data_IF_585852640262
#
_entry.id   IF_585852640262
#
_cell.length_a   1.000
_cell.length_b   1.000
_cell.length_c   1.000
_cell.angle_alpha   90.00
_cell.angle_beta   90.00
_cell.angle_gamma   90.00
#
_symmetry.space_group_name_H-M   'P 1'
#
loop_
_entity.id
_entity.type
_entity.pdbx_description
1 polymer ?
#
# COMPACT_ATOMS: atom_id res chain seq x y z
N UNK A 1 14.47 -24.91 -18.59
CA UNK A 1 13.84 -25.46 -18.23
C UNK A 1 13.25 -24.75 -17.10
N UNK A 2 11.69 -24.39 -17.48
CA UNK A 2 10.73 -23.57 -16.59
C UNK A 2 10.87 -24.74 -15.46
N UNK A 3 10.98 -23.89 -14.19
CA UNK A 3 10.67 -24.01 -12.50
C UNK A 3 9.22 -24.44 -12.51
N UNK A 4 9.20 -25.75 -12.10
CA UNK A 4 7.68 -25.97 -11.34
C UNK A 4 6.81 -24.91 -10.99
N UNK A 5 5.98 -24.67 -11.56
CA UNK A 5 4.60 -23.88 -10.80
C UNK A 5 4.25 -24.23 -9.75
N UNK A 6 4.57 -23.83 -8.62
CA UNK A 6 3.74 -24.19 -7.79
C UNK A 6 2.41 -24.02 -7.45
N UNK A 7 1.68 -25.05 -7.41
CA UNK A 7 0.00 -24.67 -7.35
C UNK A 7 0.17 -23.90 -6.05
N UNK A 8 -0.38 -22.63 -6.38
CA UNK A 8 -1.34 -22.01 -5.42
C UNK A 8 -2.65 -22.02 -4.78
N UNK A 9 -2.19 -22.06 -3.94
CA UNK A 9 -3.21 -22.58 -2.45
C UNK A 9 -4.15 -21.73 -1.85
N UNK A 10 -3.69 -20.00 -1.87
CA UNK A 10 -4.60 -19.04 -1.53
C UNK A 10 -3.45 -17.86 -1.92
N UNK A 11 -3.94 -16.80 -2.12
CA UNK A 11 -3.42 -15.13 -1.53
C UNK A 11 -4.24 -14.80 -0.88
N UNK A 12 -3.07 -13.89 0.05
CA UNK A 12 -3.62 -12.53 1.04
C UNK A 12 -3.22 -11.36 0.73
N UNK A 13 -3.84 -10.80 1.19
CA UNK A 13 -3.47 -8.93 1.23
C UNK A 13 -4.03 -8.76 2.01
N UNK A 14 -2.77 -7.76 2.90
CA UNK A 14 -2.43 -6.89 3.85
C UNK A 14 -2.11 -5.80 3.58
N UNK A 15 -2.06 -4.95 4.94
CA UNK A 15 -1.70 -3.48 4.73
C UNK A 15 -1.07 -3.52 6.12
N UNK A 16 0.82 -3.06 5.92
CA UNK A 16 1.30 -2.97 7.10
C UNK A 16 2.28 -2.51 6.88
N UNK A 17 2.48 -1.34 8.64
CA UNK A 17 3.44 -0.80 8.21
C UNK A 17 4.56 -1.05 8.17
N UNK A 18 5.31 0.04 7.15
CA UNK A 18 7.13 -0.64 6.99
C UNK A 18 7.74 -0.74 8.50
N UNK A 19 8.52 -1.88 8.35
CA UNK A 19 9.59 -2.10 9.37
C UNK A 19 8.66 -2.84 10.81
N UNK A 20 7.52 -2.55 10.93
CA UNK A 20 6.59 -3.02 12.34
C UNK A 20 6.14 -4.26 12.09
N UNK A 21 6.04 -4.96 10.69
CA UNK A 21 5.30 -5.94 10.70
C UNK A 21 5.44 -7.33 12.51
N UNK A 22 4.32 -7.46 13.05
CA UNK A 22 4.21 -8.16 13.90
C UNK A 22 2.96 -9.59 14.16
N UNK A 23 3.59 -10.59 14.68
CA UNK A 23 2.20 -11.37 15.02
C UNK A 23 1.01 -10.97 15.10
N UNK A 24 0.41 -9.73 15.92
CA UNK A 24 -0.84 -9.45 16.08
C UNK A 24 -1.74 -8.95 15.29
N UNK A 25 -2.63 -8.86 15.31
CA UNK A 25 -3.32 -8.65 14.12
C UNK A 25 -3.39 -7.39 13.26
N UNK A 26 -3.47 -7.10 12.32
CA UNK A 26 -4.38 -7.96 11.36
C UNK A 26 -3.66 -9.05 10.40
N UNK A 27 -2.19 -8.80 11.24
CA UNK A 27 -1.26 -9.92 10.49
C UNK A 27 -1.51 -11.95 10.85
N UNK A 28 -1.40 -11.96 12.14
CA UNK A 28 -1.35 -12.77 12.95
C UNK A 28 -2.55 -14.20 12.59
N UNK A 29 -3.75 -13.27 12.69
CA UNK A 29 -5.03 -14.09 11.83
C UNK A 29 -5.13 -14.34 10.45
N UNK A 30 -4.51 -13.21 9.41
CA UNK A 30 -4.33 -13.90 8.17
C UNK A 30 -3.73 -14.68 7.80
N UNK A 31 -2.97 -14.82 7.98
CA UNK A 31 -1.31 -15.86 8.17
C UNK A 31 -1.83 -17.07 8.90
N UNK A 32 -2.07 -17.03 9.76
CA UNK A 32 -2.55 -18.42 10.66
C UNK A 32 -3.74 -19.23 9.33
N UNK A 33 -4.81 -18.40 8.81
CA UNK A 33 -5.89 -19.58 8.02
C UNK A 33 -4.71 -19.69 6.73
N UNK A 34 -4.05 -19.31 6.65
CA UNK A 34 -3.55 -19.61 4.86
C UNK A 34 -2.39 -20.51 5.71
N UNK A 35 -2.27 -21.10 7.08
CA UNK A 35 -0.94 -21.81 7.64
C UNK A 35 0.12 -21.86 7.40
N UNK A 36 0.47 -20.43 7.56
CA UNK A 36 1.99 -19.96 6.52
C UNK A 36 2.42 -19.69 8.28
N UNK A 37 4.14 -19.62 8.21
CA UNK A 37 4.88 -19.51 8.94
C UNK A 37 5.00 -17.96 9.51
N UNK A 38 3.90 -17.37 10.40
CA UNK A 38 4.04 -15.63 10.84
C UNK A 38 5.07 -15.53 11.02
N UNK A 39 6.43 -15.70 11.88
CA UNK A 39 7.43 -15.21 12.46
C UNK A 39 8.25 -14.85 10.95
N UNK A 40 8.66 -15.94 10.41
CA UNK A 40 9.40 -16.07 8.89
C UNK A 40 9.18 -14.46 8.32
N UNK A 41 7.66 -14.91 8.16
CA UNK A 41 7.41 -13.30 7.20
C UNK A 41 7.37 -12.25 7.95
N UNK A 42 7.35 -12.13 9.05
CA UNK A 42 7.36 -10.41 9.36
C UNK A 42 8.85 -10.29 9.50
N UNK A 43 10.21 -11.01 10.14
CA UNK A 43 11.49 -11.15 9.85
C UNK A 43 11.50 -10.69 7.97
N UNK A 44 10.94 -11.19 7.43
CA UNK A 44 11.54 -11.30 5.91
C UNK A 44 10.98 -9.59 5.37
N UNK A 45 9.72 -9.29 6.28
CA UNK A 45 8.68 -8.05 5.64
C UNK A 45 9.69 -6.76 6.27
N UNK A 46 10.08 -7.01 7.46
CA UNK A 46 10.79 -6.14 7.80
C UNK A 46 12.07 -5.40 7.51
N UNK A 47 12.80 -6.55 7.47
CA UNK A 47 13.97 -6.15 6.37
C UNK A 47 13.70 -5.85 4.78
N UNK A 48 13.04 -5.74 4.50
CA UNK A 48 13.00 -5.37 3.19
C UNK A 48 12.01 -4.22 3.16
N UNK A 49 11.58 -3.20 4.20
CA UNK A 49 10.67 -2.10 4.33
C UNK A 49 11.67 -1.50 5.74
N UNK A 50 12.81 -1.98 6.17
CA UNK A 50 13.66 -1.20 6.94
C UNK A 50 14.21 0.13 6.65
N UNK A 51 13.96 0.78 5.11
CA UNK A 51 14.32 1.73 4.73
C UNK A 51 13.72 3.30 4.95
N UNK A 52 14.17 4.09 5.48
CA UNK A 52 14.14 5.03 5.61
C UNK A 52 13.03 5.86 5.39
N UNK A 53 13.45 6.20 4.18
CA UNK A 53 12.16 6.90 3.41
C UNK A 53 10.68 6.07 3.52
N UNK A 54 10.73 4.80 3.63
CA UNK A 54 9.53 4.19 4.03
C UNK A 54 8.61 4.24 5.44
N UNK A 55 9.61 4.79 6.29
CA UNK A 55 9.37 4.58 7.18
C UNK A 55 7.76 5.67 7.95
N UNK A 56 7.10 5.15 8.71
CA UNK A 56 5.86 5.69 9.07
C UNK A 56 5.24 5.48 7.69
N UNK A 57 4.94 4.66 6.75
CA UNK A 57 3.97 4.81 5.42
C UNK A 57 3.77 3.31 5.83
N UNK A 58 2.42 3.00 5.48
CA UNK A 58 1.72 1.70 4.99
C UNK A 58 2.12 1.27 4.15
N UNK A 59 2.65 -0.34 3.89
CA UNK A 59 3.10 -0.94 2.67
C UNK A 59 1.74 -1.82 2.54
N UNK A 60 1.10 -1.80 1.20
CA UNK A 60 0.04 -3.00 1.03
C UNK A 60 1.20 -4.09 0.51
N UNK A 61 1.05 -5.66 1.22
CA UNK A 61 1.87 -6.45 0.58
C UNK A 61 0.36 -7.46 0.13
N UNK A 62 0.86 -8.64 -0.67
CA UNK A 62 0.36 -9.34 -1.65
C UNK A 62 1.17 -10.79 -1.07
N UNK A 63 0.31 -11.66 -0.32
CA UNK A 63 1.44 -12.84 -0.19
C UNK A 63 0.79 -13.88 -1.05
N UNK A 64 1.51 -14.78 -1.78
CA UNK A 64 1.04 -15.89 -2.19
C UNK A 64 1.68 -17.02 -1.65
N UNK A 65 0.66 -18.06 -1.56
CA UNK A 65 0.75 -19.22 -0.68
C UNK A 65 0.46 -20.16 -1.10
N UNK A 66 1.59 -20.95 -1.11
CA UNK A 66 1.59 -22.25 -2.40
C UNK A 66 0.59 -24.09 -1.58
N UNK A 67 0.65 -24.86 -2.30
CA UNK A 67 0.38 -26.00 -1.77
C UNK A 67 1.10 -26.88 -0.39
N UNK A 68 2.44 -26.61 -0.85
CA UNK A 68 3.31 -26.90 -0.24
C UNK A 68 3.73 -26.13 0.95
N UNK A 69 2.81 -25.35 1.54
CA UNK A 69 2.74 -24.29 2.90
C UNK A 69 4.16 -23.35 2.44
N UNK A 70 4.46 -23.38 1.51
CA UNK A 70 5.62 -22.48 1.02
C UNK A 70 4.97 -20.65 1.04
N UNK A 71 5.73 -19.64 0.56
CA UNK A 71 4.96 -18.21 0.42
C UNK A 71 5.61 -17.79 -0.27
N UNK A 72 5.15 -16.48 -1.15
CA UNK A 72 5.76 -15.34 -1.73
C UNK A 72 5.48 -14.56 -1.30
N UNK A 73 5.99 -13.13 -1.20
CA UNK A 73 5.44 -11.80 -1.09
C UNK A 73 5.81 -10.65 -1.65
N UNK A 74 4.85 -9.73 -2.31
CA UNK A 74 5.33 -8.84 -2.94
C UNK A 74 4.89 -7.65 -2.05
N UNK A 75 5.78 -6.94 -2.03
CA UNK A 75 5.37 -5.30 -1.25
C UNK A 75 4.90 -4.36 -2.46
N UNK A 76 3.92 -3.86 -2.67
CA UNK A 76 3.36 -2.02 -3.27
C UNK A 76 3.69 -1.07 -3.02
N UNK A 77 3.85 0.18 -3.76
CA UNK A 77 4.05 1.36 -3.03
C UNK A 77 2.92 1.58 -2.71
N UNK A 78 3.08 2.48 -1.35
CA UNK A 78 2.35 2.94 -0.10
C UNK A 78 0.73 3.55 -1.13
N UNK A 79 -0.68 3.04 -0.58
CA UNK A 79 -1.61 3.92 -0.78
C UNK A 79 -1.65 5.04 -1.19
N UNK A 80 -2.33 5.37 -2.51
CA UNK A 80 -2.80 7.13 -2.82
C UNK A 80 -2.97 7.80 -1.78
N UNK A 81 -3.92 7.32 -0.63
CA UNK A 81 -4.80 7.96 0.66
C UNK A 81 -3.44 8.44 1.74
N UNK A 82 -2.27 6.93 2.05
CA UNK A 82 -1.60 7.25 2.87
C UNK A 82 -0.88 8.98 2.11
N UNK A 83 -0.31 8.55 1.42
CA UNK A 83 0.54 9.69 0.66
C UNK A 83 -0.28 10.83 0.45
N UNK A 84 -1.16 10.67 0.18
CA UNK A 84 -1.88 12.39 -0.18
C UNK A 84 -1.79 12.51 1.75
N UNK A 85 -2.33 12.17 2.46
CA UNK A 85 -2.34 12.64 3.77
C UNK A 85 -0.97 13.18 4.62
N UNK A 86 -0.09 12.41 3.61
CA UNK A 86 1.17 12.89 3.92
C UNK A 86 1.83 14.44 3.29
N UNK A 87 1.36 14.35 2.04
CA UNK A 87 1.69 15.83 1.34
C UNK A 87 1.01 16.75 2.21
N UNK A 88 -0.46 16.40 2.58
CA UNK A 88 -1.16 17.78 2.82
C UNK A 88 -1.29 17.81 4.79
N UNK A 89 0.26 17.19 5.38
CA UNK A 89 0.14 16.82 6.95
C UNK A 89 -0.94 16.50 7.57
N UNK A 90 -2.38 15.58 7.19
CA UNK A 90 -3.10 15.57 8.20
C UNK A 90 -3.00 13.92 8.45
N UNK A 91 -3.69 13.94 9.35
CA UNK A 91 -3.77 12.68 10.78
C UNK A 91 -4.83 11.67 9.96
N UNK A 92 -5.77 12.26 9.48
CA UNK A 92 -7.27 11.94 9.18
C UNK A 92 -7.50 11.96 7.99
N UNK A 93 -8.52 12.04 6.83
CA UNK A 93 -9.34 12.12 6.15
C UNK A 93 -10.62 12.75 6.70
N UNK A 94 -11.39 13.50 5.74
CA UNK A 94 -12.73 13.84 6.26
C UNK A 94 -13.73 12.90 5.76
N UNK A 95 -14.34 12.90 6.88
CA UNK A 95 -15.87 12.13 7.00
C UNK A 95 -16.39 12.24 6.26
N UNK A 96 -16.97 13.61 5.29
CA UNK A 96 -18.20 14.07 4.91
C UNK A 96 -17.47 15.16 4.08
N UNK A 97 -16.57 14.33 2.79
CA UNK A 97 -15.52 15.01 1.92
C UNK A 97 -16.30 15.79 1.32
N UNK A 98 -17.13 15.52 1.03
CA UNK A 98 -18.26 16.82 -0.29
C UNK A 98 -18.41 17.90 0.21
N UNK A 99 -18.57 17.95 2.17
CA UNK A 99 -19.14 18.81 2.55
C UNK A 99 -17.88 19.48 3.34
N UNK A 100 -17.21 18.91 3.58
CA UNK A 100 -15.80 19.38 4.47
C UNK A 100 -14.66 18.78 4.10
N UNK A 101 -13.97 20.21 3.93
CA UNK A 101 -12.28 19.84 3.28
C UNK A 101 -11.73 20.35 4.43
N UNK A 102 -10.99 19.36 4.36
CA UNK A 102 -9.74 19.01 5.83
C UNK A 102 -8.71 19.49 5.44
N UNK A 103 -8.28 19.59 4.00
CA UNK A 103 -6.50 19.98 3.61
C UNK A 103 -6.22 20.41 1.78
N UNK A 104 -5.17 20.34 1.56
CA UNK A 104 -5.10 21.00 0.14
C UNK A 104 -3.83 20.17 0.32
N UNK A 105 -3.50 20.09 -1.37
CA UNK A 105 -2.68 19.73 -2.01
C UNK A 105 -2.44 19.84 -3.45
N UNK A 106 -1.26 21.02 -3.57
CA UNK A 106 -1.01 21.06 -4.98
C UNK A 106 -0.61 20.40 -6.28
N UNK A 107 -0.90 20.79 -7.31
CA UNK A 107 -0.63 19.59 -8.37
C UNK A 107 0.74 19.21 -8.37
N UNK A 108 1.81 19.67 -8.28
CA UNK A 108 3.18 19.32 -7.93
C UNK A 108 3.46 18.11 -7.29
N UNK A 109 2.94 18.24 -5.69
CA UNK A 109 3.22 17.46 -5.34
C UNK A 109 2.14 16.10 -5.65
N UNK A 110 0.61 15.97 -6.54
CA UNK A 110 -0.16 15.09 -7.29
C UNK A 110 0.70 14.63 -8.16
N UNK A 111 1.64 15.27 -8.90
CA UNK A 111 2.46 14.27 -9.86
C UNK A 111 3.57 13.89 -9.20
N UNK A 112 3.84 13.85 -8.30
CA UNK A 112 5.04 13.37 -7.44
C UNK A 112 4.60 12.00 -7.20
N UNK A 113 3.09 12.08 -7.00
CA UNK A 113 2.16 10.72 -5.88
C UNK A 113 2.69 10.18 -7.31
N UNK A 114 1.55 10.67 -8.43
CA UNK A 114 1.19 9.77 -9.43
C UNK A 114 2.61 9.09 -10.28
N UNK A 115 3.76 9.52 -10.31
CA UNK A 115 5.03 9.19 -10.27
C UNK A 115 5.57 8.19 -9.32
N UNK A 116 5.64 8.33 -8.17
CA UNK A 116 5.87 6.72 -7.52
C UNK A 116 4.74 5.93 -7.48
N UNK A 117 3.73 5.80 -8.04
CA UNK A 117 2.52 4.89 -7.81
C UNK A 117 2.78 4.57 -9.41
N UNK A 118 3.19 4.74 -10.02
CA UNK A 118 3.30 4.27 -11.54
C UNK A 118 3.66 2.86 -11.74
N UNK A 119 4.35 2.45 -11.32
CA UNK A 119 4.66 1.08 -11.03
C UNK A 119 3.61 0.12 -11.28
N UNK A 120 2.32 0.51 -9.82
CA UNK A 120 1.34 -0.27 -9.21
C UNK A 120 0.03 0.23 -9.88
N UNK A 121 -0.20 1.11 -11.04
CA UNK A 121 -1.10 1.47 -11.43
C UNK A 121 -1.28 1.43 -13.32
N UNK A 122 -2.19 1.12 -13.66
CA UNK A 122 -2.77 0.72 -14.80
C UNK A 122 -3.41 1.41 -15.54
N UNK A 123 -2.85 2.93 -15.66
CA UNK A 123 -2.66 3.63 -15.98
C UNK A 123 -1.55 4.18 -17.69
N UNK A 124 -2.47 4.38 -18.79
CA UNK A 124 -1.83 4.94 -20.38
C UNK A 124 -0.54 6.00 -20.02
N UNK A 125 -1.17 6.82 -18.80
CA UNK A 125 0.23 8.01 -19.54
C UNK A 125 -0.12 8.50 -17.23
N UNK A 126 0.92 9.38 -17.25
CA UNK A 126 0.99 9.92 -15.97
C UNK A 126 -0.02 10.90 -15.63
N UNK A 127 -0.41 11.24 -16.88
CA UNK A 127 -1.29 12.49 -16.91
C UNK A 127 -3.11 12.00 -16.24
N UNK A 128 -3.07 10.69 -17.11
CA UNK A 128 -4.27 9.39 -16.60
C UNK A 128 -3.96 9.06 -14.83
N UNK A 129 -2.58 8.73 -14.32
CA UNK A 129 -2.67 8.31 -12.97
C UNK A 129 -2.68 9.83 -12.06
N UNK A 130 -2.35 11.09 -12.72
CA UNK A 130 -2.66 12.49 -12.13
C UNK A 130 -4.53 12.86 -11.70
N UNK A 131 -5.46 12.23 -12.67
CA UNK A 131 -6.62 11.80 -12.55
C UNK A 131 -7.25 11.23 -11.65
N UNK A 132 -6.57 9.90 -11.61
CA UNK A 132 -6.93 8.88 -10.68
C UNK A 132 -6.39 9.12 -9.34
N UNK A 133 -5.43 10.26 -9.01
CA UNK A 133 -5.13 10.21 -7.36
C UNK A 133 -5.49 11.78 -6.94
N UNK A 134 -5.68 12.37 -7.96
CA UNK A 134 -6.75 13.48 -7.85
C UNK A 134 -8.60 13.11 -7.34
N UNK A 135 -8.99 12.36 -7.63
CA UNK A 135 -10.33 11.55 -7.71
C UNK A 135 -9.84 10.95 -6.26
N UNK A 136 -8.99 9.93 -5.95
CA UNK A 136 -8.72 10.11 -4.53
C UNK A 136 -8.79 11.27 -3.18
N UNK A 137 -7.85 12.09 -3.80
CA UNK A 137 -7.86 13.28 -2.91
C UNK A 137 -9.67 14.37 -2.64
N UNK A 138 -10.22 14.19 -3.79
CA UNK A 138 -11.73 14.41 -3.70
C UNK A 138 -12.21 13.79 -2.79
N UNK A 139 -11.96 11.92 -2.55
CA UNK A 139 -13.02 11.61 -1.88
C UNK A 139 -12.81 11.16 -0.59
N UNK A 140 -11.21 12.28 0.02
CA UNK A 140 -10.90 12.13 1.33
C UNK A 140 -11.32 13.51 2.18
N UNK A 141 -11.61 14.81 1.07
CA UNK A 141 -12.00 15.66 1.37
C UNK A 141 -10.72 16.87 1.31
N UNK A 142 -9.88 16.35 -0.14
CA UNK A 142 -8.43 16.97 0.11
C UNK A 142 -8.75 17.92 -1.34
N UNK A 143 -8.46 19.39 -1.30
CA UNK A 143 -8.61 19.92 -2.57
C UNK A 143 -7.49 20.13 -3.31
N UNK A 144 -7.10 20.00 -4.54
CA UNK A 144 -5.89 20.11 -5.43
C UNK A 144 -5.65 21.43 -5.87
N UNK A 145 -4.69 22.26 -5.71
CA UNK A 145 -4.84 23.86 -5.81
C UNK A 145 -3.79 23.65 -7.37
N UNK A 146 -3.55 24.29 -7.94
CA UNK A 146 -2.55 24.85 -9.13
C UNK A 146 -0.96 25.28 -8.65
#
# INVERSE_FOLDING_TARGET
MAAPTKKIATQVKLQIEAGKATPAPPVGPALGQAQVNIMEFCKQFNARTQNKDMAGLIIPVVITVYADRTFTFITKTPPASVLLKKAANLAKGSGTPNKDKVGKVSEAQVLEIAKQKMPDLNAASVEAAVKSIKGTARSMGIDVTA
#
